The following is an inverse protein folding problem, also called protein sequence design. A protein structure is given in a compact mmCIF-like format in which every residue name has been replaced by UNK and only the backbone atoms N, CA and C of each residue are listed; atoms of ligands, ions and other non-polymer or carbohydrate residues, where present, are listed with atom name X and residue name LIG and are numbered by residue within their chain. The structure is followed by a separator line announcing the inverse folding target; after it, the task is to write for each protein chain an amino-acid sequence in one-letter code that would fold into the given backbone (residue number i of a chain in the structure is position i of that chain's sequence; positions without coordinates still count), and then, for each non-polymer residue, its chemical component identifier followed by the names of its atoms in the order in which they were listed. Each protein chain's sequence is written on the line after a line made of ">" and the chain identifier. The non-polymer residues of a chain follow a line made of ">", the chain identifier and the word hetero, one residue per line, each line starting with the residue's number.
data_IF_401620331458
#
_entry.id   IF_401620331458
#
_cell.length_a   1.000
_cell.length_b   1.000
_cell.length_c   1.000
_cell.angle_alpha   90.00
_cell.angle_beta   90.00
_cell.angle_gamma   90.00
#
_symmetry.space_group_name_H-M   'P 1'
#
loop_
_entity.id
_entity.type
_entity.pdbx_description
1 polymer ?
#
# COMPACT_ATOMS: atom_id res chain seq x y z
N UNK A 1 -16.62 61.94 -11.36
CA UNK A 1 -18.10 61.29 -10.48
C UNK A 1 -17.21 59.90 -9.84
N UNK A 2 -16.84 60.21 -8.53
CA UNK A 2 -16.65 58.76 -7.49
C UNK A 2 -18.00 58.32 -7.11
N UNK A 3 -17.61 56.79 -7.10
CA UNK A 3 -18.69 56.33 -6.38
C UNK A 3 -18.12 55.88 -5.22
N UNK A 4 -19.38 55.75 -4.46
CA UNK A 4 -19.22 55.31 -2.50
C UNK A 4 -19.05 54.60 -2.25
N UNK A 5 -18.09 53.75 -1.20
CA UNK A 5 -17.70 52.75 -0.81
C UNK A 5 -18.67 51.45 -0.37
N UNK A 6 -19.15 50.53 -0.44
CA UNK A 6 -19.85 49.64 -0.07
C UNK A 6 -20.06 48.89 1.60
N UNK A 7 -21.05 48.87 2.38
CA UNK A 7 -20.81 48.72 3.63
C UNK A 7 -20.31 47.08 3.73
N UNK A 8 -19.43 47.49 4.70
CA UNK A 8 -18.87 45.98 4.85
C UNK A 8 -19.80 45.02 6.34
N UNK A 9 -20.10 43.92 5.63
CA UNK A 9 -21.41 43.01 6.39
C UNK A 9 -20.60 42.27 7.38
N UNK A 10 -20.46 42.61 8.73
CA UNK A 10 -20.27 41.62 9.66
C UNK A 10 -20.78 40.77 9.92
N UNK A 11 -20.16 39.55 9.45
CA UNK A 11 -20.74 38.03 9.90
C UNK A 11 -20.26 37.87 11.60
N UNK A 12 -21.88 38.11 12.11
CA UNK A 12 -21.64 37.32 13.11
C UNK A 12 -21.21 35.79 13.77
N UNK A 13 -20.45 35.39 13.83
CA UNK A 13 -20.06 34.53 14.99
C UNK A 13 -21.28 34.19 15.53
N UNK A 14 -22.30 32.80 15.33
CA UNK A 14 -22.45 32.17 15.82
C UNK A 14 -21.86 31.25 16.73
N UNK A 15 -21.67 31.29 18.15
CA UNK A 15 -20.81 30.67 18.89
C UNK A 15 -21.85 29.27 19.41
N UNK A 16 -21.54 28.56 18.64
CA UNK A 16 -22.43 27.19 18.92
C UNK A 16 -22.02 26.72 20.49
N UNK A 17 -22.77 26.44 20.91
CA UNK A 17 -22.59 26.17 22.20
C UNK A 17 -22.44 24.30 22.44
N UNK A 18 -21.12 23.97 22.35
CA UNK A 18 -21.13 22.53 23.14
C UNK A 18 -21.94 22.26 24.18
N UNK A 19 -22.90 21.49 23.93
CA UNK A 19 -23.72 20.71 25.00
C UNK A 19 -22.78 19.59 25.00
N UNK A 20 -22.63 19.51 26.42
CA UNK A 20 -21.64 18.57 27.21
C UNK A 20 -22.85 17.08 26.88
N UNK A 21 -22.62 16.79 25.89
CA UNK A 21 -23.09 14.83 26.26
C UNK A 21 -22.60 14.59 26.91
N UNK A 22 -22.51 13.87 28.38
CA UNK A 22 -22.20 12.88 29.05
C UNK A 22 -21.83 11.60 28.35
N UNK A 23 -20.35 11.52 28.14
CA UNK A 23 -19.64 10.37 27.33
C UNK A 23 -20.16 9.19 27.99
N UNK A 24 -21.11 8.37 27.29
CA UNK A 24 -21.39 6.62 27.44
C UNK A 24 -19.89 6.18 27.18
N UNK A 25 -19.78 4.82 28.00
CA UNK A 25 -18.52 4.06 27.44
C UNK A 25 -18.94 3.36 26.49
N UNK A 26 -18.60 2.77 25.35
CA UNK A 26 -18.89 2.22 24.55
C UNK A 26 -19.31 0.57 25.46
N UNK A 27 -20.47 0.23 25.29
CA UNK A 27 -20.65 -1.05 25.49
C UNK A 27 -19.15 -2.04 26.03
N UNK A 28 -18.90 -2.43 26.98
CA UNK A 28 -17.67 -3.52 26.91
C UNK A 28 -17.87 -4.31 25.80
N UNK A 29 -16.48 -4.38 25.04
CA UNK A 29 -16.49 -5.14 24.18
C UNK A 29 -16.13 -6.40 24.88
N UNK A 30 -17.23 -7.18 25.27
CA UNK A 30 -16.91 -8.27 26.07
C UNK A 30 -15.75 -9.43 25.24
N UNK A 31 -14.47 -10.01 26.20
CA UNK A 31 -13.92 -10.88 26.07
C UNK A 31 -13.53 -11.22 24.69
N UNK A 32 -12.66 -10.40 23.51
CA UNK A 32 -12.07 -11.00 22.16
C UNK A 32 -11.77 -11.91 22.98
N UNK A 33 -12.10 -13.54 22.58
CA UNK A 33 -11.99 -14.85 22.57
C UNK A 33 -10.32 -14.62 22.32
N UNK A 34 -9.65 -14.43 23.89
CA UNK A 34 -8.68 -14.71 23.83
C UNK A 34 -7.99 -16.32 23.53
N UNK A 35 -8.96 -17.06 23.38
CA UNK A 35 -8.52 -18.27 23.29
C UNK A 35 -8.36 -18.76 21.91
N UNK A 36 -6.93 -19.19 21.35
CA UNK A 36 -7.51 -19.79 19.79
C UNK A 36 -8.48 -20.55 19.73
N UNK A 37 -9.00 -21.12 18.16
CA UNK A 37 -9.78 -22.04 17.55
C UNK A 37 -9.77 -22.89 18.78
N UNK A 38 -10.78 -23.38 18.78
CA UNK A 38 -11.34 -24.54 19.83
C UNK A 38 -10.75 -25.59 18.94
N UNK A 39 -10.49 -26.80 19.51
CA UNK A 39 -10.04 -27.89 18.90
C UNK A 39 -10.58 -28.18 17.32
N UNK A 40 -12.14 -28.25 17.79
CA UNK A 40 -12.78 -28.69 16.93
C UNK A 40 -12.61 -27.57 16.14
N UNK A 41 -12.65 -26.77 15.73
CA UNK A 41 -12.63 -25.34 14.67
C UNK A 41 -11.17 -25.76 14.58
N UNK A 42 -10.53 -26.32 14.91
CA UNK A 42 -9.05 -26.31 14.45
C UNK A 42 -9.11 -27.29 13.47
N UNK A 43 -9.92 -28.41 14.32
CA UNK A 43 -9.75 -29.61 12.86
C UNK A 43 -10.73 -29.21 11.49
N UNK A 44 -12.25 -28.88 11.89
CA UNK A 44 -12.51 -28.57 11.12
C UNK A 44 -11.72 -27.71 9.52
N UNK A 45 -11.20 -26.59 10.33
CA UNK A 45 -10.36 -25.60 9.34
C UNK A 45 -8.83 -26.43 8.80
N UNK A 46 -8.69 -27.34 9.81
CA UNK A 46 -7.29 -28.67 9.02
C UNK A 46 -8.13 -29.77 8.20
N UNK A 47 -9.43 -29.93 7.83
CA UNK A 47 -10.45 -30.90 7.21
C UNK A 47 -10.45 -29.93 5.93
N UNK A 48 -10.76 -28.98 6.04
CA UNK A 48 -11.12 -28.26 5.06
C UNK A 48 -9.47 -27.56 4.00
N UNK A 49 -9.03 -27.64 4.43
CA UNK A 49 -7.49 -27.23 3.98
C UNK A 49 -6.70 -28.37 3.39
N UNK A 50 -7.47 -29.57 3.85
CA UNK A 50 -6.95 -30.90 3.51
C UNK A 50 -7.17 -31.44 2.05
N UNK A 51 -8.93 -30.61 1.57
CA UNK A 51 -9.29 -30.88 0.18
C UNK A 51 -8.95 -30.02 -0.69
N UNK A 52 -8.49 -28.66 -0.20
CA UNK A 52 -8.20 -27.40 -0.57
C UNK A 52 -6.73 -27.89 -1.05
N UNK A 53 -6.43 -27.92 -2.75
CA UNK A 53 -5.11 -28.09 -3.49
C UNK A 53 -4.40 -26.61 -3.09
N UNK A 54 -4.18 -25.86 -1.68
CA UNK A 54 -3.26 -25.16 -1.36
C UNK A 54 -1.84 -25.44 -1.89
N UNK A 55 -1.41 -24.62 -3.18
CA UNK A 55 0.42 -24.36 -3.43
C UNK A 55 0.47 -23.01 -2.94
N UNK A 56 1.37 -23.33 -2.05
CA UNK A 56 2.17 -22.04 -1.33
C UNK A 56 3.59 -21.36 -2.18
N UNK A 57 3.35 -20.27 -3.22
CA UNK A 57 4.62 -19.76 -3.66
C UNK A 57 5.11 -19.38 -2.63
N UNK A 58 6.86 -19.42 -2.00
CA UNK A 58 7.06 -18.40 -1.23
C UNK A 58 7.86 -17.04 -2.07
N UNK A 59 7.54 -16.13 -1.21
CA UNK A 59 7.90 -15.18 -1.77
C UNK A 59 9.60 -15.15 -1.87
N UNK A 60 9.91 -14.92 -3.08
CA UNK A 60 11.23 -14.32 -3.39
C UNK A 60 12.41 -13.75 -2.77
N UNK A 61 13.31 -13.98 -1.85
CA UNK A 61 14.07 -13.05 -2.07
C UNK A 61 15.42 -13.51 -2.08
N UNK A 62 15.86 -11.93 -2.56
CA UNK A 62 17.06 -11.74 -3.51
C UNK A 62 16.79 -11.89 -5.07
N UNK A 63 17.55 -11.99 -6.04
CA UNK A 63 17.74 -11.49 -7.45
C UNK A 63 16.30 -12.26 -7.92
N UNK A 64 15.67 -11.91 -9.10
CA UNK A 64 15.00 -12.76 -10.10
C UNK A 64 15.17 -13.10 -10.51
N UNK A 65 14.79 -13.87 -11.30
CA UNK A 65 15.33 -15.42 -12.36
C UNK A 65 14.14 -14.84 -13.12
N UNK A 66 12.89 -13.97 -13.49
CA UNK A 66 12.23 -13.68 -14.56
C UNK A 66 11.32 -14.88 -15.12
N UNK A 67 11.63 -16.03 -14.02
CA UNK A 67 10.71 -17.30 -13.95
C UNK A 67 8.73 -16.95 -14.33
N UNK A 68 8.85 -16.01 -13.95
CA UNK A 68 7.07 -15.93 -13.62
C UNK A 68 6.99 -14.22 -14.37
N UNK A 69 7.80 -14.02 -15.74
CA UNK A 69 7.31 -12.76 -16.13
C UNK A 69 6.30 -13.19 -17.11
N UNK A 70 5.68 -12.01 -16.87
CA UNK A 70 4.35 -11.77 -18.16
C UNK A 70 4.40 -11.03 -19.03
N UNK A 71 3.84 -11.50 -20.75
CA UNK A 71 4.49 -10.73 -21.72
C UNK A 71 3.12 -9.94 -22.45
N UNK A 72 2.48 -9.21 -21.15
CA UNK A 72 1.61 -8.21 -20.56
C UNK A 72 1.69 -6.73 -20.61
N UNK A 73 1.10 -5.98 -20.54
CA UNK A 73 1.46 -3.93 -20.17
C UNK A 73 1.05 -4.31 -18.62
N UNK A 74 -0.63 -4.99 -18.42
CA UNK A 74 -1.08 -5.10 -17.18
C UNK A 74 -0.92 -6.39 -16.24
N UNK A 75 0.18 -6.31 -15.10
CA UNK A 75 -0.35 -7.50 -14.30
C UNK A 75 -1.22 -8.37 -14.04
N UNK A 76 -1.02 -10.00 -14.20
CA UNK A 76 -2.27 -10.51 -13.51
C UNK A 76 -2.63 -10.69 -12.37
N UNK A 77 -4.03 -10.92 -12.00
CA UNK A 77 -4.13 -11.33 -10.13
C UNK A 77 -3.15 -11.86 -9.41
N UNK A 78 -2.96 -12.74 -9.74
CA UNK A 78 -1.58 -13.81 -9.19
C UNK A 78 -0.32 -12.67 -8.97
N UNK A 79 0.09 -12.01 -9.78
CA UNK A 79 1.34 -10.94 -10.19
C UNK A 79 1.17 -10.15 -8.82
N UNK A 80 0.20 -9.62 -9.39
CA UNK A 80 -0.93 -8.40 -8.38
C UNK A 80 -0.66 -8.51 -6.91
N UNK A 81 -1.34 -9.80 -6.36
CA UNK A 81 -1.53 -10.19 -5.05
C UNK A 81 -0.32 -10.54 -4.55
N UNK A 82 0.96 -11.04 -5.60
CA UNK A 82 2.03 -11.49 -4.62
C UNK A 82 2.78 -9.69 -4.48
N UNK A 83 2.77 -9.22 -5.09
CA UNK A 83 3.57 -7.58 -5.32
C UNK A 83 2.83 -7.02 -4.10
N UNK A 84 1.83 -7.03 -4.01
CA UNK A 84 0.78 -5.85 -2.78
C UNK A 84 1.50 -7.21 -1.36
N UNK A 85 1.28 -8.47 -1.48
CA UNK A 85 1.78 -8.87 -0.50
C UNK A 85 3.26 -8.80 0.14
N UNK A 86 3.76 -8.89 -0.67
CA UNK A 86 5.21 -8.45 -0.50
C UNK A 86 5.55 -7.00 0.03
N UNK A 87 4.79 -6.16 -0.48
CA UNK A 87 5.25 -4.98 -0.29
C UNK A 87 3.36 -3.97 0.23
N UNK A 88 3.11 -4.19 1.21
CA UNK A 88 2.18 -3.79 1.87
C UNK A 88 1.58 -2.45 1.92
N UNK A 89 2.29 -1.36 1.81
CA UNK A 89 2.16 0.16 1.72
C UNK A 89 3.08 0.56 0.40
N UNK A 90 2.81 1.77 0.34
CA UNK A 90 3.54 2.63 -0.97
C UNK A 90 4.93 2.05 -1.01
N UNK A 91 5.74 2.06 -1.57
CA UNK A 91 7.22 1.87 -1.22
C UNK A 91 7.99 2.92 -1.35
N UNK A 92 7.61 4.38 -1.43
CA UNK A 92 8.14 5.45 -1.33
C UNK A 92 8.37 5.99 0.66
N UNK A 93 9.73 6.18 0.36
CA UNK A 93 9.92 6.44 1.60
C UNK A 93 9.40 7.39 2.56
N UNK A 94 8.80 6.97 3.86
CA UNK A 94 7.91 7.40 4.48
C UNK A 94 6.40 7.59 3.82
N UNK A 95 5.98 6.68 3.40
CA UNK A 95 4.75 6.79 2.77
C UNK A 95 3.90 5.28 3.43
N UNK A 96 2.61 5.70 3.86
CA UNK A 96 2.03 4.87 4.80
C UNK A 96 1.01 4.13 3.89
N UNK A 97 0.38 4.47 2.47
CA UNK A 97 -0.56 3.94 1.65
C UNK A 97 -0.83 3.03 1.53
N UNK A 98 -1.56 1.82 1.78
CA UNK A 98 -2.14 0.87 1.92
C UNK A 98 -2.09 0.11 0.48
N UNK A 99 -1.18 -0.59 -0.08
CA UNK A 99 -0.85 -1.31 -1.43
C UNK A 99 -2.05 -1.58 -2.00
N UNK A 100 -3.02 -2.08 -0.97
CA UNK A 100 -4.81 -2.56 -1.81
C UNK A 100 -4.89 -1.78 -3.23
N UNK A 101 -4.90 -0.28 -2.27
CA UNK A 101 -5.74 0.34 -2.93
C UNK A 101 -4.39 1.58 -4.16
N UNK A 102 -3.44 0.60 -4.22
CA UNK A 102 -2.42 1.39 -5.12
C UNK A 102 -2.05 1.17 -6.30
N UNK A 103 -1.82 1.95 -7.26
CA UNK A 103 -1.26 1.19 -8.71
C UNK A 103 -0.18 0.09 -8.34
N UNK A 104 -0.63 -0.69 -9.71
CA UNK A 104 0.69 -1.40 -9.84
C UNK A 104 1.62 -0.82 -11.36
N UNK A 105 2.68 -0.96 -10.85
CA UNK A 105 3.56 0.04 -11.58
C UNK A 105 4.72 -0.43 -12.19
N UNK A 106 5.49 -0.26 -13.43
CA UNK A 106 6.65 -0.99 -13.82
C UNK A 106 7.50 0.59 -13.27
N UNK A 107 8.55 -0.15 -12.76
CA UNK A 107 10.08 0.39 -12.07
C UNK A 107 10.75 1.00 -13.34
N UNK A 108 10.92 0.18 -14.23
CA UNK A 108 11.37 0.10 -15.67
C UNK A 108 9.98 -0.08 -16.56
N UNK A 109 9.98 0.70 -17.36
CA UNK A 109 8.27 1.27 -18.21
C UNK A 109 8.50 0.09 -19.16
N UNK A 110 7.25 -0.65 -19.00
CA UNK A 110 6.92 -1.67 -20.01
C UNK A 110 6.91 -0.90 -21.63
N UNK A 111 7.09 -1.21 -22.83
CA UNK A 111 7.91 -2.89 -23.29
C UNK A 111 9.60 -2.85 -22.66
N UNK A 112 10.11 -1.93 -22.26
CA UNK A 112 11.42 -2.19 -21.75
C UNK A 112 11.81 -2.85 -20.37
N UNK A 113 11.30 -3.07 -19.64
CA UNK A 113 11.05 -3.66 -18.18
C UNK A 113 10.10 -4.80 -18.69
N UNK A 114 9.72 -6.07 -18.00
CA UNK A 114 8.90 -6.83 -18.02
C UNK A 114 7.82 -6.53 -16.85
N UNK A 115 6.94 -7.56 -17.31
CA UNK A 115 6.20 -7.26 -16.32
C UNK A 115 6.13 -8.21 -15.19
N UNK A 116 7.11 -8.57 -14.21
CA UNK A 116 7.49 -9.34 -13.23
C UNK A 116 7.50 -8.94 -11.89
N UNK A 117 7.64 -9.64 -10.89
CA UNK A 117 7.59 -9.12 -9.54
C UNK A 117 8.78 -7.95 -9.48
N UNK A 118 10.14 -8.11 -10.04
CA UNK A 118 11.31 -8.01 -9.87
C UNK A 118 10.88 -5.96 -10.48
N UNK A 119 10.15 -5.96 -11.32
CA UNK A 119 10.24 -4.64 -11.75
C UNK A 119 8.38 -4.08 -11.63
N UNK A 120 7.65 -4.66 -10.99
CA UNK A 120 6.53 -4.24 -10.77
C UNK A 120 6.46 -4.16 -9.09
N UNK A 121 5.96 -2.58 -8.69
CA UNK A 121 5.78 -2.13 -7.45
C UNK A 121 4.38 -1.44 -7.38
N UNK A 122 3.83 -1.60 -6.07
CA UNK A 122 2.55 -0.77 -5.45
C UNK A 122 2.29 0.80 -5.19
N UNK A 123 3.09 1.44 -5.71
CA UNK A 123 3.07 2.99 -5.38
C UNK A 123 1.74 3.78 -5.25
N UNK A 124 1.51 4.69 -4.72
CA UNK A 124 0.14 5.53 -4.11
C UNK A 124 0.07 6.39 -5.70
N UNK A 125 -0.69 6.70 -5.97
CA UNK A 125 -1.08 7.54 -7.20
C UNK A 125 -0.12 8.54 -7.15
N UNK A 126 0.00 9.47 -5.80
CA UNK A 126 0.71 10.46 -6.18
C UNK A 126 2.02 10.19 -6.10
N UNK A 127 2.74 9.05 -5.91
CA UNK A 127 4.54 8.65 -5.69
C UNK A 127 4.43 7.92 -6.82
N UNK A 128 3.21 7.33 -7.69
CA UNK A 128 3.40 6.86 -8.74
C UNK A 128 3.73 8.39 -9.81
N UNK A 129 3.39 9.45 -9.82
CA UNK A 129 3.31 10.68 -10.88
C UNK A 129 4.78 11.28 -10.06
N UNK A 130 5.30 10.96 -8.98
CA UNK A 130 6.60 11.43 -8.47
C UNK A 130 7.44 10.89 -9.28
N UNK A 131 7.85 9.62 -9.37
CA UNK A 131 8.79 8.97 -9.69
C UNK A 131 9.15 9.23 -11.33
N UNK A 132 7.85 9.72 -12.21
CA UNK A 132 8.39 10.04 -13.46
C UNK A 132 8.29 11.91 -13.23
N UNK A 133 8.36 12.72 -12.18
CA UNK A 133 8.67 14.20 -12.36
C UNK A 133 10.63 14.09 -12.82
N UNK A 134 10.81 15.69 -13.31
CA UNK A 134 12.35 15.81 -13.68
C UNK A 134 13.10 15.81 -12.38
N UNK A 135 14.24 14.54 -12.59
CA UNK A 135 15.24 14.48 -11.87
C UNK A 135 14.95 13.99 -10.72
N UNK A 136 13.34 13.06 -10.50
CA UNK A 136 13.37 11.93 -9.58
C UNK A 136 14.05 10.39 -10.52
N UNK A 137 14.35 9.51 -9.49
CA UNK A 137 14.98 8.54 -10.12
C UNK A 137 14.31 7.08 -8.68
N UNK A 138 13.95 6.47 -9.99
CA UNK A 138 13.60 4.77 -9.57
C UNK A 138 13.96 3.70 -9.39
N UNK A 139 14.87 2.55 -8.77
CA UNK A 139 15.31 1.65 -9.15
C UNK A 139 15.10 0.77 -8.66
N UNK A 140 14.39 -0.54 -8.69
CA UNK A 140 14.45 -1.82 -7.67
C UNK A 140 15.57 -2.74 -8.25
N UNK A 141 16.50 -3.19 -7.60
CA UNK A 141 17.86 -4.28 -7.39
C UNK A 141 16.95 -5.20 -7.40
N UNK A 142 15.94 -5.48 -6.70
CA UNK A 142 15.65 -7.08 -5.89
C UNK A 142 14.03 -6.46 -5.95
N UNK A 143 13.72 -7.85 -6.01
CA UNK A 143 11.88 -7.66 -5.90
C UNK A 143 11.92 -7.14 -4.59
N UNK A 144 11.25 -5.90 -4.73
CA UNK A 144 10.54 -4.78 -3.88
C UNK A 144 11.30 -4.05 -2.89
N UNK A 145 12.47 -4.27 -3.25
CA UNK A 145 13.72 -3.20 -2.70
C UNK A 145 13.87 -2.13 -3.44
N UNK A 146 13.64 -0.69 -3.22
CA UNK A 146 13.11 0.33 -4.17
C UNK A 146 13.99 1.23 -3.59
N UNK A 147 15.03 1.71 -4.85
CA UNK A 147 16.27 2.94 -4.41
C UNK A 147 15.33 4.46 -5.51
N UNK A 148 15.10 5.11 -3.72
CA UNK A 148 14.55 6.07 -4.75
C UNK A 148 16.04 7.52 -4.51
N UNK A 149 16.24 8.21 -5.63
CA UNK A 149 16.64 9.36 -5.97
C UNK A 149 16.10 10.54 -5.99
N UNK A 150 16.29 11.65 -5.38
CA UNK A 150 15.58 13.12 -5.22
C UNK A 150 16.26 14.03 -6.10
N UNK A 151 15.52 14.66 -6.79
CA UNK A 151 16.73 15.78 -7.59
C UNK A 151 17.80 16.75 -7.31
N UNK A 152 17.65 16.52 -5.63
CA UNK A 152 18.71 17.17 -4.69
C UNK A 152 20.21 16.28 -4.79
N UNK A 153 19.97 14.72 -5.55
CA UNK A 153 20.86 13.90 -4.93
C UNK A 153 20.56 12.67 -4.44
N UNK A 154 19.51 13.47 -3.15
CA UNK A 154 19.73 12.17 -2.40
C UNK A 154 18.99 11.11 -2.51
N UNK A 155 19.71 10.07 -1.58
CA UNK A 155 19.11 8.56 -2.07
C UNK A 155 18.49 7.87 -0.48
N UNK A 156 17.46 7.63 -1.14
CA UNK A 156 16.23 6.63 -0.16
C UNK A 156 16.38 5.23 -0.80
N UNK A 157 16.19 3.65 0.34
CA UNK A 157 16.01 2.60 -0.03
C UNK A 157 15.09 2.29 1.05
N UNK A 158 13.90 1.90 0.44
CA UNK A 158 12.98 1.16 1.15
C UNK A 158 13.18 -0.95 0.55
N UNK A 159 12.15 -1.07 2.01
CA UNK A 159 12.26 -2.68 1.67
C UNK A 159 10.68 -3.47 2.02
N UNK A 160 10.85 -4.60 0.98
CA UNK A 160 9.71 -5.27 1.57
C UNK A 160 9.20 -5.19 2.83
N UNK A 161 7.84 -5.38 3.10
CA UNK A 161 7.27 -5.69 4.77
C UNK A 161 7.76 -6.97 5.12
N UNK A 162 8.22 -7.04 6.47
CA UNK A 162 8.48 -8.14 7.16
C UNK A 162 7.48 -8.67 8.08
N UNK A 163 6.89 -9.77 7.54
CA UNK A 163 5.64 -10.42 8.56
C UNK A 163 6.73 -11.24 9.74
N UNK A 164 6.46 -11.28 10.88
CA UNK A 164 7.06 -11.98 11.81
C UNK A 164 5.93 -12.91 12.33
N UNK A 165 6.63 -14.18 12.30
CA UNK A 165 5.87 -15.38 12.29
C UNK A 165 5.85 -15.96 13.54
#
# INVERSE_FOLDING_TARGET
>A
MLHPPRPRRHRGRARLRRGSHPWIPPPDSGQRNRDGPDARQAAALAGLLRDLNVTFTPIAKGSCDHANAENRYTPSRKLGHLVRARTATCPAPGCGAHAYHNDLDHTVAYPDGPTDECNIAPPCRRHHRVKQAPGWKLEQPEPGVMIWTTPSGRTYTTRPTVYEM
#
